data_IF_936533480038
#
_entry.id   IF_936533480038
#
_cell.length_a   1.000
_cell.length_b   1.000
_cell.length_c   1.000
_cell.angle_alpha   90.00
_cell.angle_beta   90.00
_cell.angle_gamma   90.00
#
_symmetry.space_group_name_H-M   'P 1'
#
loop_
_entity.id
_entity.type
_entity.pdbx_description
1 polymer ?
#
# COMPACT_ATOMS: atom_id res chain seq x y z
N UNK A 1 -1.19 6.65 -12.92
CA UNK A 1 -1.97 6.30 -11.82
C UNK A 1 -0.37 6.40 -10.58
N UNK A 2 -0.91 7.06 -9.74
CA UNK A 2 -0.39 7.65 -8.64
C UNK A 2 -0.44 6.29 -7.40
N UNK A 3 0.46 5.59 -6.66
CA UNK A 3 0.22 4.61 -5.85
C UNK A 3 1.02 5.19 -4.64
N UNK A 4 0.03 5.68 -3.72
CA UNK A 4 0.56 5.97 -1.98
C UNK A 4 1.23 4.52 -1.46
N UNK A 5 2.45 4.50 -0.81
CA UNK A 5 2.70 3.28 -0.02
C UNK A 5 3.83 4.68 1.26
N UNK A 6 4.08 3.28 1.73
CA UNK A 6 5.33 3.42 3.02
C UNK A 6 5.90 2.66 3.10
N UNK A 7 7.14 2.96 2.81
CA UNK A 7 8.18 2.04 2.74
C UNK A 7 9.08 1.29 3.42
N UNK A 8 8.30 1.16 4.54
CA UNK A 8 9.22 0.87 5.87
C UNK A 8 8.80 -0.84 6.27
N UNK A 9 7.76 -1.31 6.21
CA UNK A 9 7.23 -2.78 6.12
C UNK A 9 7.39 -3.82 5.20
N UNK A 10 9.16 -4.15 5.17
CA UNK A 10 9.34 -5.69 4.85
C UNK A 10 8.42 -6.60 5.06
N UNK A 11 7.65 -7.54 3.78
CA UNK A 11 8.24 -7.63 2.49
C UNK A 11 7.14 -7.17 1.89
N UNK A 12 6.31 -6.12 2.20
CA UNK A 12 5.20 -5.53 1.40
C UNK A 12 5.45 -4.32 0.44
N UNK A 13 6.16 -3.38 1.70
CA UNK A 13 6.88 -2.13 0.58
C UNK A 13 7.83 -1.50 1.82
N UNK A 14 8.80 -1.65 0.97
CA UNK A 14 10.82 -1.37 1.43
C UNK A 14 11.18 -0.60 0.68
N UNK A 15 12.08 -0.52 1.18
CA UNK A 15 13.37 0.30 -0.11
C UNK A 15 14.60 -0.68 0.07
N UNK A 16 14.80 -1.00 -1.07
CA UNK A 16 15.88 -2.15 -1.74
C UNK A 16 17.39 -1.68 -1.68
N UNK A 17 18.76 -2.03 -1.91
CA UNK A 17 19.58 -1.77 -1.82
C UNK A 17 19.70 -0.81 -3.35
N UNK A 18 19.20 -0.27 -4.00
CA UNK A 18 19.29 -0.10 -5.31
C UNK A 18 18.44 1.44 -5.03
N UNK A 19 18.02 1.60 -3.39
CA UNK A 19 17.23 2.64 -3.21
C UNK A 19 15.72 3.18 -3.77
N UNK A 20 15.46 1.85 -4.68
CA UNK A 20 13.93 1.28 -5.08
C UNK A 20 12.63 1.39 -3.77
N UNK A 21 11.73 1.72 -4.06
CA UNK A 21 10.81 1.34 -3.60
C UNK A 21 9.98 -0.18 -4.27
N UNK A 22 10.05 -0.99 -3.73
CA UNK A 22 10.01 -2.23 -3.68
C UNK A 22 8.77 -3.52 -2.85
N UNK A 23 8.86 -4.33 -3.61
CA UNK A 23 7.82 -5.45 -2.15
C UNK A 23 6.02 -5.69 -2.66
N UNK A 24 5.47 -6.67 -1.83
CA UNK A 24 4.38 -7.33 -2.37
C UNK A 24 3.40 -5.88 -2.85
N UNK A 25 2.95 -4.56 -2.56
CA UNK A 25 2.26 -4.27 -2.36
C UNK A 25 2.40 -3.29 -4.10
N UNK A 26 4.05 -2.69 -4.25
CA UNK A 26 3.95 -2.63 -5.41
C UNK A 26 4.26 -2.76 -6.90
N UNK A 27 4.30 -4.56 -6.11
CA UNK A 27 3.66 -5.90 -7.28
C UNK A 27 2.75 -5.94 -7.70
N UNK A 28 1.47 -5.87 -7.01
CA UNK A 28 0.33 -5.52 -6.83
C UNK A 28 -0.12 -4.36 -7.66
N UNK A 29 0.53 -3.26 -7.24
CA UNK A 29 -0.18 -1.99 -7.84
C UNK A 29 0.34 -2.17 -9.14
N UNK A 30 1.02 -2.39 -9.48
CA UNK A 30 2.07 -2.57 -10.82
C UNK A 30 1.06 -3.55 -11.81
N UNK A 31 0.39 -4.55 -11.45
CA UNK A 31 0.04 -5.40 -12.02
C UNK A 31 -1.84 -4.58 -12.41
N UNK A 32 -2.15 -4.31 -11.79
CA UNK A 32 -3.28 -3.10 -11.70
C UNK A 32 -3.02 -2.10 -12.38
N UNK A 33 -1.57 -1.53 -12.69
CA UNK A 33 -1.45 -0.75 -13.31
C UNK A 33 -1.82 -1.24 -14.80
N UNK A 34 -0.78 -2.34 -15.13
CA UNK A 34 -0.93 -2.96 -16.29
C UNK A 34 -2.29 -3.32 -17.43
N UNK A 35 -3.49 -3.44 -16.19
CA UNK A 35 -4.63 -4.14 -16.50
C UNK A 35 -5.32 -2.43 -16.91
N UNK A 36 -5.27 -1.86 -16.08
CA UNK A 36 -5.58 -0.31 -16.14
C UNK A 36 -4.96 0.44 -17.91
N UNK A 37 -4.02 -0.46 -18.32
CA UNK A 37 -3.24 0.38 -19.34
C UNK A 37 -2.82 1.85 -18.67
N UNK A 38 -2.32 1.67 -17.61
CA UNK A 38 -1.91 2.78 -16.83
C UNK A 38 -0.68 2.89 -16.33
N UNK A 39 0.20 3.83 -17.10
CA UNK A 39 1.83 4.10 -15.95
C UNK A 39 1.77 4.35 -14.81
N UNK A 40 2.52 3.27 -13.90
CA UNK A 40 2.73 3.29 -12.20
C UNK A 40 3.39 4.24 -11.91
N UNK A 41 2.93 5.13 -11.09
CA UNK A 41 3.71 6.05 -9.99
C UNK A 41 3.86 5.89 -8.41
N UNK A 42 5.15 5.74 -8.01
CA UNK A 42 5.26 5.43 -6.59
C UNK A 42 5.26 6.61 -6.08
N UNK A 43 4.50 6.83 -5.21
CA UNK A 43 4.44 7.96 -4.25
C UNK A 43 4.92 7.36 -2.44
N UNK A 44 6.00 7.49 -2.53
CA UNK A 44 6.26 6.79 -0.83
C UNK A 44 5.85 8.17 0.25
N UNK A 45 5.23 8.17 1.25
CA UNK A 45 4.76 9.05 2.17
C UNK A 45 4.49 8.26 3.66
N UNK A 46 4.07 9.20 4.50
CA UNK A 46 4.05 8.74 6.08
C UNK A 46 2.63 7.91 5.93
N UNK A 47 2.57 6.68 6.58
CA UNK A 47 1.49 5.58 6.32
C UNK A 47 0.09 7.02 7.21
N UNK A 48 0.49 7.29 7.84
CA UNK A 48 -1.07 8.35 8.69
C UNK A 48 -1.68 9.63 7.18
N UNK A 49 -0.53 9.72 6.29
CA UNK A 49 -0.98 10.50 4.86
C UNK A 49 -1.80 9.54 4.35
N UNK A 50 -1.82 8.41 4.10
CA UNK A 50 -1.99 7.87 2.80
C UNK A 50 -3.42 8.18 2.69
N UNK A 51 -4.60 7.76 3.97
CA UNK A 51 -6.37 8.42 3.73
C UNK A 51 -6.62 8.99 3.07
N UNK A 52 -5.95 10.37 3.67
CA UNK A 52 -6.11 11.86 3.32
C UNK A 52 -5.97 12.44 2.00
N UNK A 53 -4.13 11.64 1.59
CA UNK A 53 -3.97 11.49 0.08
C UNK A 53 -4.80 10.90 -0.89
N UNK A 54 -5.52 10.00 -0.49
CA UNK A 54 -6.59 9.50 -1.60
C UNK A 54 -7.70 10.11 -1.17
N UNK A 55 -8.46 10.11 -0.51
CA UNK A 55 -9.41 10.96 0.18
C UNK A 55 -9.58 13.11 -1.04
N UNK A 56 -8.61 13.03 -1.01
CA UNK A 56 -7.82 14.64 -1.52
C UNK A 56 -7.39 14.04 -3.08
N UNK A 57 -7.58 12.82 -3.26
CA UNK A 57 -7.07 12.74 -5.05
C UNK A 57 -5.10 12.83 -5.37
N UNK A 58 -4.71 13.38 -4.52
CA UNK A 58 -3.49 13.70 -4.56
C UNK A 58 -2.54 11.84 -4.60
N UNK A 59 -3.29 11.06 -4.46
CA UNK A 59 -3.06 9.81 -5.40
C UNK A 59 -3.90 8.97 -5.72
N UNK A 60 -3.88 8.08 -6.44
CA UNK A 60 -5.36 7.33 -7.18
C UNK A 60 -5.56 6.24 -6.56
N UNK A 61 -4.20 5.67 -5.81
CA UNK A 61 -4.41 4.23 -5.22
C UNK A 61 -3.74 4.29 -4.49
N UNK A 62 -3.68 3.31 -2.77
CA UNK A 62 -2.92 3.30 -1.56
C UNK A 62 -2.58 1.67 -1.40
N UNK A 63 -1.63 1.74 -0.89
CA UNK A 63 -0.92 0.31 0.14
C UNK A 63 0.22 0.00 0.73
N UNK A 64 0.01 -0.21 1.86
CA UNK A 64 1.31 -0.19 2.68
C UNK A 64 0.34 -1.42 3.79
N UNK A 65 0.04 -2.27 4.15
CA UNK A 65 -0.44 -3.40 4.94
C UNK A 65 -1.38 -2.40 5.72
N UNK A 66 -2.04 -1.89 4.40
CA UNK A 66 -3.81 -1.35 5.62
C UNK A 66 -4.71 -2.26 6.06
N UNK A 67 -5.43 -2.07 7.22
CA UNK A 67 -6.22 -2.98 7.87
C UNK A 67 -7.68 -2.46 7.19
N UNK A 68 -8.18 -3.24 6.76
CA UNK A 68 -9.61 -2.74 6.40
C UNK A 68 -10.52 -2.63 7.50
N UNK A 69 -10.72 -1.25 8.07
CA UNK A 69 -11.53 -1.26 9.30
C UNK A 69 -13.06 -0.21 8.57
N UNK A 70 -14.00 -0.41 9.65
CA UNK A 70 -15.27 0.37 9.67
C UNK A 70 -14.87 1.83 9.55
N UNK A 71 -14.23 2.55 10.48
CA UNK A 71 -13.53 4.29 10.32
C UNK A 71 -13.10 4.33 9.13
N UNK A 72 -12.08 3.86 8.39
CA UNK A 72 -11.79 3.77 7.38
C UNK A 72 -12.56 3.90 6.54
N UNK A 73 -13.39 2.82 6.19
CA UNK A 73 -14.53 2.40 5.13
C UNK A 73 -15.40 3.52 4.86
N UNK A 74 -15.48 4.58 5.79
CA UNK A 74 -16.59 5.45 5.68
C UNK A 74 -15.61 6.61 5.12
N UNK A 75 -14.49 6.52 4.78
CA UNK A 75 -13.45 7.72 4.46
C UNK A 75 -13.05 7.33 2.91
N UNK A 76 -12.94 5.83 2.70
CA UNK A 76 -12.29 5.78 1.54
C UNK A 76 -13.01 4.08 1.17
N UNK A 77 -12.67 3.84 -0.32
CA UNK A 77 -12.74 2.47 -0.98
C UNK A 77 -12.17 1.55 -0.90
N UNK A 78 -12.27 0.73 0.01
CA UNK A 78 -11.18 -0.54 -0.39
C UNK A 78 -11.34 -1.69 -0.96
N UNK A 79 -10.65 -2.01 -1.94
CA UNK A 79 -10.75 -3.24 -2.81
C UNK A 79 -11.08 -4.92 -2.17
N UNK A 80 -11.29 -5.69 -2.66
CA UNK A 80 -11.22 -7.12 -1.81
C UNK A 80 -9.67 -7.18 -1.00
N UNK A 81 -9.63 -7.58 -0.27
CA UNK A 81 -8.29 -7.55 0.67
C UNK A 81 -7.56 -8.86 0.19
N UNK A 82 -6.43 -8.64 -0.61
CA UNK A 82 -5.44 -9.50 -1.17
C UNK A 82 -4.67 -10.07 -0.17
N UNK A 83 -4.14 -9.59 1.37
CA UNK A 83 -3.52 -10.39 1.96
C UNK A 83 -4.39 -10.47 3.77
N UNK A 84 -4.52 -11.50 3.63
CA UNK A 84 -5.10 -12.15 5.30
C UNK A 84 -3.86 -12.45 6.14
N UNK A 85 -4.02 -11.59 7.15
CA UNK A 85 -2.91 -12.44 8.13
C UNK A 85 -3.48 -12.33 9.65
N UNK A 86 -2.94 -13.35 10.26
CA UNK A 86 -3.31 -13.72 11.58
C UNK A 86 -2.43 -12.80 13.05
N UNK A 87 -2.97 -12.80 13.64
CA UNK A 87 -1.32 -12.24 14.63
C UNK A 87 -0.78 -13.29 15.89
N UNK A 88 0.24 -13.20 15.89
CA UNK A 88 1.05 -14.19 17.17
C UNK A 88 2.24 -13.56 17.42
N UNK A 89 2.30 -14.54 18.82
CA UNK A 89 3.51 -13.74 19.52
C UNK A 89 4.75 -14.21 19.07
N UNK A 90 5.70 -13.24 19.03
CA UNK A 90 7.33 -13.82 18.70
C UNK A 90 7.50 -14.05 20.13
N UNK A 91 8.23 -15.28 20.01
CA UNK A 91 9.08 -15.53 21.37
C UNK A 91 10.29 -16.22 20.99
N UNK A 92 11.59 -15.86 21.95
CA UNK A 92 12.93 -16.54 21.64
C UNK A 92 12.84 -18.02 21.95
N UNK A 93 13.60 -19.09 21.13
CA UNK A 93 13.59 -19.97 20.99
C UNK A 93 14.25 -20.85 22.35
#
# INVERSE_FOLDING_TARGET
MRFGTSSVTEPFSFVDESQKVVGIDIEIASLVAKKLNKKLEIVNMEFGSLIPALASKKVDMIGACITITEERSKKVLFSSPYYTSGIAAIVNK
#
